data_IF_674103140282
#
_entry.id   IF_674103140282
#
_cell.length_a   1.000
_cell.length_b   1.000
_cell.length_c   1.000
_cell.angle_alpha   90.00
_cell.angle_beta   90.00
_cell.angle_gamma   90.00
#
_symmetry.space_group_name_H-M   'P 1'
#
loop_
_entity.id
_entity.type
_entity.pdbx_description
1 polymer ?
#
# COMPACT_ATOMS: atom_id res chain seq x y z
N UNK A 1 1.86 -1.41 -29.23
CA UNK A 1 2.18 -2.27 -27.96
C UNK A 1 1.73 -1.60 -26.62
N UNK A 2 0.79 -2.38 -26.43
CA UNK A 2 0.44 -1.43 -24.50
C UNK A 2 1.60 -1.15 -24.05
N UNK A 3 1.62 0.11 -23.02
CA UNK A 3 2.73 0.60 -21.87
C UNK A 3 2.46 -0.54 -21.45
N UNK A 4 3.88 -1.27 -20.64
CA UNK A 4 3.95 -2.27 -19.35
C UNK A 4 4.07 -1.72 -18.30
N UNK A 5 3.72 -1.96 -17.68
CA UNK A 5 3.93 -1.88 -15.98
C UNK A 5 5.44 -2.54 -15.62
N UNK A 6 6.08 -1.44 -14.70
CA UNK A 6 7.42 -1.59 -14.22
C UNK A 6 7.76 -1.64 -13.11
N UNK A 7 8.64 -2.68 -12.41
CA UNK A 7 9.12 -2.79 -10.34
C UNK A 7 9.69 -1.01 -10.51
N UNK A 8 9.13 -0.21 -9.36
CA UNK A 8 9.55 0.76 -9.54
C UNK A 8 11.10 0.51 -8.57
N UNK A 9 12.42 1.54 -8.48
CA UNK A 9 13.21 1.58 -7.19
C UNK A 9 12.51 1.47 -6.58
N UNK A 10 13.24 0.84 -5.33
CA UNK A 10 13.07 1.79 -3.82
C UNK A 10 13.53 3.08 -4.16
N UNK A 11 12.83 3.92 -2.86
CA UNK A 11 13.98 5.60 -2.84
C UNK A 11 14.92 5.45 -1.73
N UNK A 12 15.27 3.91 -0.92
CA UNK A 12 16.46 4.03 -0.24
C UNK A 12 16.90 2.22 -0.54
N UNK A 13 17.67 2.01 0.25
CA UNK A 13 18.55 0.55 0.27
C UNK A 13 17.94 -0.03 1.34
N UNK A 14 17.70 -1.29 0.91
CA UNK A 14 17.00 -2.73 1.26
C UNK A 14 17.09 -2.99 3.18
N UNK A 15 18.44 -2.31 3.77
CA UNK A 15 19.18 -2.17 4.84
C UNK A 15 18.11 -0.60 5.68
N UNK A 16 17.64 0.05 4.85
CA UNK A 16 17.46 1.41 5.44
C UNK A 16 16.40 1.82 6.06
N UNK A 17 15.64 0.94 6.50
CA UNK A 17 14.37 0.47 7.93
C UNK A 17 14.71 -0.28 8.99
N UNK A 18 15.94 -0.82 9.04
CA UNK A 18 16.28 -1.63 10.13
C UNK A 18 16.68 -0.10 11.28
N UNK A 19 16.31 -0.79 12.28
CA UNK A 19 15.88 -1.94 13.02
C UNK A 19 14.06 -2.53 13.02
N UNK A 20 13.46 -1.83 12.14
CA UNK A 20 11.85 -1.83 12.34
C UNK A 20 11.41 -2.52 11.34
N UNK A 21 11.80 -2.92 10.08
CA UNK A 21 12.34 -4.01 9.11
C UNK A 21 13.34 -4.79 8.53
N UNK A 22 13.61 -5.99 8.44
CA UNK A 22 15.09 -6.03 8.32
C UNK A 22 15.36 -6.19 6.77
N UNK A 23 16.28 -6.05 6.41
CA UNK A 23 16.92 -6.10 4.98
C UNK A 23 16.55 -7.12 3.86
N UNK A 24 16.53 -8.16 4.80
CA UNK A 24 15.64 -9.95 4.05
C UNK A 24 14.14 -9.24 3.82
N UNK A 25 13.58 -8.65 4.65
CA UNK A 25 11.84 -8.62 4.57
C UNK A 25 12.06 -7.67 3.03
N UNK A 26 12.54 -6.55 2.98
CA UNK A 26 12.40 -5.58 1.95
C UNK A 26 12.79 -5.99 0.76
N UNK A 27 14.21 -6.87 0.88
CA UNK A 27 14.51 -7.26 -0.39
C UNK A 27 13.54 -8.22 -0.75
N UNK A 28 13.11 -8.92 -0.26
CA UNK A 28 12.13 -10.34 -0.69
C UNK A 28 10.75 -9.42 -0.99
N UNK A 29 10.21 -8.98 -0.11
CA UNK A 29 9.02 -8.07 -0.66
C UNK A 29 8.86 -7.29 -1.95
N UNK A 30 10.29 -6.62 -2.18
CA UNK A 30 10.00 -5.64 -3.49
C UNK A 30 10.58 -6.63 -4.45
N UNK A 31 11.50 -7.35 -4.39
CA UNK A 31 12.59 -8.06 -5.73
C UNK A 31 11.41 -9.17 -6.05
N UNK A 32 10.54 -9.70 -5.09
CA UNK A 32 9.92 -11.48 -5.53
C UNK A 32 8.59 -10.99 -5.40
N UNK A 33 7.68 -10.79 -4.22
CA UNK A 33 6.20 -10.16 -4.12
C UNK A 33 6.04 -9.03 -5.14
N UNK A 34 6.82 -7.93 -5.35
CA UNK A 34 5.84 -6.99 -6.20
C UNK A 34 6.41 -7.19 -7.47
N UNK A 35 7.42 -7.78 -7.65
CA UNK A 35 7.66 -7.97 -9.06
C UNK A 35 6.92 -9.22 -9.65
N UNK A 36 6.46 -10.21 -8.69
CA UNK A 36 5.33 -11.25 -9.28
C UNK A 36 3.96 -10.43 -9.42
N UNK A 37 3.32 -9.40 -8.84
CA UNK A 37 2.84 -8.44 -9.07
C UNK A 37 2.85 -7.67 -10.43
N UNK A 38 4.05 -6.76 -10.97
CA UNK A 38 4.28 -6.61 -12.20
C UNK A 38 3.92 -7.46 -13.40
N UNK A 39 4.72 -8.99 -13.32
CA UNK A 39 4.65 -9.52 -14.15
C UNK A 39 3.23 -10.07 -14.43
N UNK A 40 2.16 -10.21 -13.21
CA UNK A 40 1.36 -11.04 -13.67
C UNK A 40 -0.16 -9.52 -13.89
N UNK A 41 0.57 -8.83 -13.75
CA UNK A 41 -0.62 -7.61 -14.61
C UNK A 41 0.02 -7.43 -15.47
N UNK A 42 0.93 -7.63 -16.39
CA UNK A 42 1.09 -7.36 -17.73
C UNK A 42 1.05 -8.63 -18.56
N UNK A 43 0.97 -10.12 -18.08
CA UNK A 43 0.80 -10.80 -18.91
C UNK A 43 -1.03 -11.45 -18.77
N UNK A 44 -1.82 -10.03 -17.91
CA UNK A 44 -3.15 -10.62 -17.94
C UNK A 44 -3.33 -9.18 -19.42
N UNK A 45 -2.48 -8.18 -19.26
CA UNK A 45 -3.06 -7.46 -19.88
C UNK A 45 -2.44 -7.28 -21.59
N UNK A 46 -1.59 -8.41 -21.72
CA UNK A 46 -1.13 -9.72 -23.02
C UNK A 46 -2.25 -10.56 -23.63
N UNK A 47 -2.61 -11.38 -22.84
CA UNK A 47 -3.67 -12.21 -23.05
C UNK A 47 -4.94 -11.39 -23.62
N UNK A 48 -5.51 -10.53 -22.85
CA UNK A 48 -6.78 -9.23 -23.31
C UNK A 48 -6.10 -8.87 -24.84
N UNK A 49 -5.00 -8.79 -25.04
CA UNK A 49 -4.23 -7.97 -25.98
C UNK A 49 -4.59 -8.95 -27.46
N UNK A 50 -3.86 -10.20 -27.07
CA UNK A 50 -4.45 -10.86 -27.95
C UNK A 50 -5.72 -11.68 -28.05
N UNK A 51 -6.15 -11.38 -27.28
CA UNK A 51 -7.93 -11.69 -27.28
C UNK A 51 -8.88 -10.53 -28.20
N UNK A 52 -8.23 -9.47 -28.15
CA UNK A 52 -8.71 -8.09 -29.22
C UNK A 52 -8.69 -8.29 -30.35
N UNK A 53 -7.26 -9.05 -30.58
CA UNK A 53 -6.85 -9.46 -31.96
C UNK A 53 -6.73 -10.52 -32.69
N UNK A 54 -7.91 -11.08 -31.78
CA UNK A 54 -8.18 -12.28 -32.54
C UNK A 54 -7.18 -13.42 -32.46
N UNK A 55 -6.08 -13.90 -31.88
CA UNK A 55 -5.23 -14.56 -31.68
C UNK A 55 -5.34 -15.70 -30.56
N UNK A 56 -6.26 -15.56 -29.81
CA UNK A 56 -6.30 -16.20 -28.28
C UNK A 56 -7.97 -16.00 -28.14
N UNK A 57 -8.63 -17.08 -27.61
CA UNK A 57 -9.83 -17.32 -26.94
C UNK A 57 -9.52 -17.22 -25.22
N UNK A 58 -10.30 -16.39 -24.61
CA UNK A 58 -9.75 -16.31 -23.37
C UNK A 58 -11.28 -16.43 -22.14
N UNK A 59 -11.12 -16.73 -21.06
CA UNK A 59 -12.04 -16.59 -20.12
C UNK A 59 -12.00 -14.91 -19.66
N UNK A 60 -12.15 -13.94 -20.47
CA UNK A 60 -12.27 -12.65 -20.01
C UNK A 60 -12.75 -12.46 -18.44
N UNK A 61 -13.47 -13.05 -17.58
CA UNK A 61 -13.92 -13.20 -16.42
C UNK A 61 -12.70 -13.47 -15.60
N UNK A 62 -11.91 -14.74 -16.16
CA UNK A 62 -10.66 -14.91 -14.90
C UNK A 62 -9.60 -14.35 -14.92
N UNK A 63 -9.60 -13.85 -16.78
CA UNK A 63 -8.39 -12.39 -17.18
C UNK A 63 -8.53 -11.43 -16.09
N UNK A 64 -9.66 -10.65 -16.47
CA UNK A 64 -9.74 -9.39 -15.28
C UNK A 64 -9.79 -9.80 -13.66
N UNK A 65 -10.01 -10.91 -13.20
CA UNK A 65 -9.35 -11.18 -11.53
C UNK A 65 -8.19 -11.27 -11.50
N UNK A 66 -7.64 -12.13 -12.51
CA UNK A 66 -5.76 -12.15 -12.30
C UNK A 66 -5.15 -10.64 -12.84
N UNK A 67 -6.28 -9.50 -13.91
CA UNK A 67 -5.48 -8.54 -13.63
C UNK A 67 -6.01 -7.33 -12.68
N UNK A 68 -7.04 -7.75 -11.75
CA UNK A 68 -7.25 -7.04 -10.37
C UNK A 68 -6.26 -7.22 -9.64
N UNK A 69 -6.23 -8.43 -9.76
CA UNK A 69 -5.36 -8.45 -8.36
C UNK A 69 -3.74 -8.28 -8.20
N UNK A 70 -3.18 -8.79 -9.48
CA UNK A 70 -1.81 -8.11 -9.64
C UNK A 70 -1.81 -6.46 -10.18
N UNK A 71 -2.65 -5.37 -10.67
CA UNK A 71 -2.68 -4.40 -10.61
C UNK A 71 -2.59 -3.56 -9.32
N UNK A 72 -3.83 -3.90 -8.85
CA UNK A 72 -3.66 -3.38 -7.20
C UNK A 72 -2.36 -3.66 -6.24
N UNK A 73 -2.23 -4.97 -6.41
CA UNK A 73 -1.07 -5.55 -5.75
C UNK A 73 0.06 -4.62 -6.55
N UNK A 74 0.62 -4.20 -7.31
CA UNK A 74 1.39 -3.48 -7.78
C UNK A 74 1.27 -1.82 -7.50
N UNK A 75 -0.33 -1.32 -7.52
CA UNK A 75 -0.52 -0.03 -7.07
C UNK A 75 -0.34 0.38 -5.50
N UNK A 76 -0.43 -1.17 -4.60
CA UNK A 76 -0.67 -0.19 -3.14
C UNK A 76 0.84 -0.61 -3.09
N UNK A 77 1.98 -1.49 -3.07
CA UNK A 77 3.10 -1.64 -3.60
C UNK A 77 3.87 -0.15 -3.70
N UNK A 78 3.79 -0.03 -4.55
CA UNK A 78 3.77 1.74 -5.22
C UNK A 78 3.78 2.50 -4.05
N UNK A 79 2.76 2.17 -3.87
CA UNK A 79 2.64 3.75 -2.61
C UNK A 79 2.95 3.30 -1.44
N UNK A 80 3.12 2.36 -0.81
CA UNK A 80 3.85 1.52 0.34
C UNK A 80 5.01 2.08 0.27
N UNK A 81 6.27 1.81 -0.62
CA UNK A 81 7.52 2.07 -0.49
C UNK A 81 8.00 3.58 -0.11
N UNK A 82 7.44 4.58 -1.13
CA UNK A 82 7.34 5.83 -0.32
C UNK A 82 7.27 6.66 0.34
N UNK A 83 5.68 5.68 1.30
CA UNK A 83 5.18 5.69 2.62
C UNK A 83 6.00 5.41 3.76
N UNK A 84 7.18 4.90 3.49
CA UNK A 84 7.97 4.74 3.99
C UNK A 84 9.59 5.18 4.14
N UNK A 85 10.06 5.66 5.12
CA UNK A 85 11.74 6.23 5.16
C UNK A 85 12.25 5.76 6.23
N UNK A 86 13.49 6.03 6.09
CA UNK A 86 14.83 5.62 7.27
C UNK A 86 14.20 5.85 8.45
N UNK A 87 14.63 5.71 9.86
CA UNK A 87 14.32 6.38 11.03
C UNK A 87 15.26 7.48 11.41
N UNK A 88 14.44 8.85 12.08
CA UNK A 88 14.92 9.72 11.94
C UNK A 88 14.44 10.38 10.23
N UNK A 89 14.61 9.93 9.69
CA UNK A 89 13.28 10.59 8.41
C UNK A 89 11.84 10.08 8.44
N UNK A 90 11.48 9.24 8.66
CA UNK A 90 10.30 8.56 8.90
C UNK A 90 10.54 8.05 10.39
N UNK A 91 8.65 7.97 11.32
CA UNK A 91 8.26 8.14 12.08
C UNK A 91 7.58 9.28 12.76
N UNK A 92 8.05 9.56 14.13
CA UNK A 92 6.92 10.87 14.95
C UNK A 92 5.35 10.96 14.56
N UNK A 93 5.13 12.07 13.93
CA UNK A 93 3.95 12.09 14.41
C UNK A 93 3.53 13.24 12.70
N UNK A 94 2.39 12.97 11.81
CA UNK A 94 2.31 14.11 10.96
C UNK A 94 2.41 15.79 11.21
N UNK A 95 2.94 16.30 10.40
CA UNK A 95 3.09 17.47 10.04
C UNK A 95 2.18 18.37 9.00
N UNK A 96 2.39 19.13 8.70
CA UNK A 96 1.62 20.12 7.12
C UNK A 96 0.19 20.31 7.38
N UNK A 97 -0.29 20.03 6.33
CA UNK A 97 -2.20 20.07 5.76
C UNK A 97 -2.73 18.92 6.35
N UNK A 98 -1.78 17.52 6.58
CA UNK A 98 -2.20 16.09 6.75
C UNK A 98 -2.33 16.39 8.20
N UNK A 99 -1.54 17.22 9.43
CA UNK A 99 -1.69 17.41 10.93
C UNK A 99 -3.20 18.19 11.44
N UNK A 100 -3.42 19.39 10.50
CA UNK A 100 -4.91 19.65 10.18
C UNK A 100 -6.33 18.83 9.58
N UNK A 101 -5.99 18.11 8.93
CA UNK A 101 -6.79 17.30 8.33
C UNK A 101 -7.04 15.93 9.24
N UNK A 102 -6.20 15.35 10.00
CA UNK A 102 -6.11 14.41 11.06
C UNK A 102 -6.81 15.08 12.14
N UNK A 103 -6.26 16.33 12.26
CA UNK A 103 -6.97 16.80 13.52
C UNK A 103 -8.54 17.16 13.44
N UNK A 104 -8.95 17.91 12.12
CA UNK A 104 -10.38 17.52 12.13
C UNK A 104 -11.21 16.16 11.79
N UNK A 105 -10.54 15.32 10.79
CA UNK A 105 -11.68 14.24 11.15
C UNK A 105 -11.34 13.11 12.36
N UNK A 106 -10.63 13.10 12.81
CA UNK A 106 -9.92 11.90 13.52
C UNK A 106 -10.41 12.34 15.30
N UNK A 107 -10.15 13.84 15.18
CA UNK A 107 -10.36 14.64 16.39
C UNK A 107 -8.81 14.69 17.25
N UNK A 108 -7.51 14.48 16.83
CA UNK A 108 -6.41 14.32 17.01
C UNK A 108 -5.12 12.91 16.52
N UNK A 109 -3.89 13.67 16.93
CA UNK A 109 -2.99 12.20 15.80
C UNK A 109 -3.46 11.03 16.64
N UNK A 110 -3.46 10.88 17.84
CA UNK A 110 -3.35 9.94 18.52
C UNK A 110 -4.78 8.53 18.77
N UNK A 111 -5.78 10.12 18.31
CA UNK A 111 -6.98 9.35 17.88
C UNK A 111 -6.91 8.36 17.00
N UNK A 112 -6.45 9.09 15.79
CA UNK A 112 -6.03 8.72 14.52
C UNK A 112 -5.53 7.45 14.63
N UNK A 113 -3.78 7.38 15.40
CA UNK A 113 -3.22 5.99 15.56
C UNK A 113 -3.71 5.22 16.26
N UNK A 114 -4.29 5.32 17.17
CA UNK A 114 -5.26 4.45 17.69
C UNK A 114 -6.25 3.49 16.56
N UNK A 115 -7.02 4.43 16.41
CA UNK A 115 -8.16 3.60 14.94
C UNK A 115 -7.20 3.02 13.96
N UNK A 116 -6.27 3.59 13.11
CA UNK A 116 -5.68 3.05 11.77
C UNK A 116 -4.74 1.79 12.66
N UNK A 117 -4.56 1.44 13.71
CA UNK A 117 -3.63 0.73 14.60
C UNK A 117 -4.35 -0.52 14.37
N UNK A 118 -5.67 -0.13 15.02
CA UNK A 118 -7.26 -1.13 14.91
C UNK A 118 -7.49 -1.82 13.79
N UNK A 119 -7.66 -0.78 12.86
CA UNK A 119 -7.84 -1.75 11.07
C UNK A 119 -6.51 -2.30 10.84
N UNK A 120 -5.31 -2.07 11.00
CA UNK A 120 -4.35 -2.66 10.97
C UNK A 120 -4.12 -4.33 11.46
N UNK A 121 -4.39 -4.42 12.85
CA UNK A 121 -4.27 -5.45 13.61
C UNK A 121 -5.67 -6.46 13.14
N UNK A 122 -6.85 -5.64 12.77
CA UNK A 122 -8.32 -6.39 12.04
C UNK A 122 -8.16 -6.63 11.04
N UNK A 123 -7.58 -6.57 10.36
CA UNK A 123 -7.35 -7.09 8.61
C UNK A 123 -7.46 -8.91 9.00
N UNK A 124 -8.91 -9.25 8.44
CA UNK A 124 -9.07 -10.59 8.33
C UNK A 124 -8.19 -11.29 7.34
N UNK A 125 -7.42 -12.08 7.72
CA UNK A 125 -6.27 -12.97 6.67
C UNK A 125 -5.07 -11.97 6.24
N UNK A 126 -5.11 -12.16 4.60
CA UNK A 126 -3.87 -10.86 4.58
C UNK A 126 -4.38 -9.67 3.69
N UNK A 127 -4.08 -8.41 3.54
CA UNK A 127 -4.52 -7.66 3.51
C UNK A 127 -3.93 -6.23 3.67
N UNK A 128 -4.55 -5.57 3.93
CA UNK A 128 -3.88 -3.49 4.07
C UNK A 128 -4.83 -2.78 4.75
N UNK A 129 -4.58 -2.11 5.66
CA UNK A 129 -5.00 -0.74 6.26
C UNK A 129 -4.88 0.45 5.85
N UNK A 130 -5.82 0.66 5.48
CA UNK A 130 -5.15 2.56 4.36
C UNK A 130 -5.76 3.47 5.14
N UNK A 131 -5.08 4.82 4.80
CA UNK A 131 -5.81 6.18 4.90
C UNK A 131 -6.41 6.51 3.55
N UNK A 132 -6.55 7.74 3.36
CA UNK A 132 -7.58 7.83 1.99
C UNK A 132 -8.06 9.38 2.34
N UNK A 133 -8.40 10.06 1.40
CA UNK A 133 -8.89 10.83 1.01
C UNK A 133 -9.88 10.72 0.10
N UNK A 134 -11.44 11.06 0.82
CA UNK A 134 -12.75 10.67 -0.13
C UNK A 134 -13.12 12.30 -1.06
N UNK A 135 -12.97 12.17 -2.22
CA UNK A 135 -13.29 13.31 -2.71
C UNK A 135 -14.43 13.90 -2.82
N UNK A 136 -15.61 13.04 -2.29
CA UNK A 136 -17.40 13.36 -2.55
C UNK A 136 -17.70 14.05 -1.24
N UNK A 137 -16.78 13.79 0.02
CA UNK A 137 -16.97 15.03 1.65
C UNK A 137 -15.85 16.01 1.77
N UNK A 138 -14.61 15.74 0.95
CA UNK A 138 -12.83 15.85 1.25
C UNK A 138 -12.82 15.21 2.64
N UNK A 139 -12.61 14.67 3.12
CA UNK A 139 -12.15 14.19 4.29
C UNK A 139 -11.10 12.84 4.13
N UNK A 140 -10.96 12.55 5.35
CA UNK A 140 -9.79 11.58 5.42
C UNK A 140 -10.99 10.33 6.07
N UNK A 141 -10.46 9.12 5.44
CA UNK A 141 -11.21 8.18 5.85
C UNK A 141 -10.39 6.99 5.76
N UNK A 142 -10.63 6.00 6.29
CA UNK A 142 -9.80 4.45 6.80
C UNK A 142 -10.55 3.89 6.05
N UNK A 143 -9.94 2.18 5.61
CA UNK A 143 -10.77 1.06 4.97
C UNK A 143 -9.46 0.26 5.45
N UNK A 144 -10.02 -0.60 5.42
CA UNK A 144 -9.58 -2.25 5.48
C UNK A 144 -9.32 -2.78 3.92
N UNK A 145 -8.30 -3.06 3.01
CA UNK A 145 -8.17 -4.18 1.98
C UNK A 145 -7.91 -5.31 2.35
N UNK A 146 -8.90 -6.65 1.77
CA UNK A 146 -8.57 -7.84 1.73
C UNK A 146 -8.04 -8.28 0.25
N UNK A 147 -7.01 -9.25 0.47
CA UNK A 147 -6.00 -9.30 -0.35
C UNK A 147 -5.53 -8.45 -1.16
N UNK A 148 -5.64 -7.65 -2.28
CA UNK A 148 -5.03 -6.53 -3.16
C UNK A 148 -6.77 -5.61 -3.24
N UNK A 149 -7.59 -6.61 -3.50
CA UNK A 149 -8.52 -5.78 -4.61
C UNK A 149 -10.02 -5.84 -3.71
N UNK A 150 -10.13 -6.20 -2.72
CA UNK A 150 -11.60 -6.26 -1.91
C UNK A 150 -11.55 -5.61 -1.20
N UNK A 151 -12.99 -4.68 -1.17
CA UNK A 151 -13.04 -3.68 0.02
C UNK A 151 -12.29 -1.99 -0.54
N UNK A 152 -11.71 -2.09 -2.02
CA UNK A 152 -11.50 -0.65 -2.52
C UNK A 152 -12.48 0.50 -2.45
N UNK A 153 -12.39 1.32 -2.02
CA UNK A 153 -13.19 2.26 -2.21
C UNK A 153 -13.17 3.10 -3.65
N UNK A 154 -14.08 3.26 -4.77
CA UNK A 154 -13.58 4.02 -5.71
C UNK A 154 -14.16 5.18 -5.64
N UNK A 155 -13.27 5.68 -5.82
CA UNK A 155 -12.45 7.22 -6.14
C UNK A 155 -11.70 8.01 -5.42
N UNK A 156 -11.47 6.94 -4.03
CA UNK A 156 -11.18 7.72 -2.92
C UNK A 156 -9.55 7.39 -3.47
N UNK A 157 -8.27 8.57 -3.40
CA UNK A 157 -7.14 8.84 -3.04
C UNK A 157 -6.60 7.95 -1.90
N UNK A 158 -5.46 6.63 -2.24
CA UNK A 158 -4.83 6.53 -1.18
C UNK A 158 -3.44 7.49 -0.74
N UNK A 159 -3.29 7.60 0.82
CA UNK A 159 -2.91 8.67 1.41
C UNK A 159 -1.34 7.88 1.94
N UNK A 160 -1.79 6.74 2.74
CA UNK A 160 -1.12 6.33 3.68
C UNK A 160 -1.23 4.38 3.62
N UNK A 161 -0.60 3.38 3.70
CA UNK A 161 -0.57 1.73 3.56
C UNK A 161 0.03 1.51 4.34
N UNK A 162 -0.88 0.42 5.11
CA UNK A 162 0.42 -0.86 6.04
C UNK A 162 -0.26 -2.04 5.57
N UNK A 163 0.83 -2.61 4.84
CA UNK A 163 0.95 -3.99 4.12
C UNK A 163 0.62 -5.01 5.54
N UNK A 164 -0.43 -5.36 5.64
CA UNK A 164 -0.62 -6.65 6.36
C UNK A 164 -0.62 -8.09 5.94
N UNK A 165 -0.04 -8.30 4.34
CA UNK A 165 0.47 -9.68 4.53
C UNK A 165 1.35 -10.17 5.01
N UNK A 166 1.30 -11.54 5.64
CA UNK A 166 2.12 -11.87 5.96
C UNK A 166 3.72 -12.01 5.55
N UNK A 167 4.10 -12.21 4.18
CA UNK A 167 4.88 -11.80 3.94
C UNK A 167 6.13 -10.86 4.18
N UNK A 168 5.41 -9.45 4.44
CA UNK A 168 5.94 -8.15 5.24
C UNK A 168 6.31 -7.98 6.58
N UNK A 169 6.04 -9.21 7.41
CA UNK A 169 6.92 -9.24 8.33
C UNK A 169 7.03 -10.30 9.09
N UNK A 170 6.57 -11.40 8.86
CA UNK A 170 7.07 -13.02 9.67
C UNK A 170 8.74 -13.48 9.63
N UNK A 171 9.41 -12.68 8.51
CA UNK A 171 10.68 -13.01 8.98
C UNK A 171 11.37 -11.78 10.18
N UNK A 172 10.73 -10.98 10.35
CA UNK A 172 10.69 -10.21 11.42
C UNK A 172 10.55 -10.14 12.95
N UNK A 173 9.18 -10.81 12.86
CA UNK A 173 8.02 -10.74 14.00
C UNK A 173 7.64 -12.12 14.29
N UNK A 174 7.74 -13.05 13.20
CA UNK A 174 6.90 -14.46 13.17
C UNK A 174 5.37 -13.97 13.50
N UNK A 175 4.15 -14.07 13.61
CA UNK A 175 3.24 -14.30 13.69
C UNK A 175 2.42 -12.60 14.33
N UNK A 176 3.58 -12.04 15.02
CA UNK A 176 3.10 -10.77 16.05
C UNK A 176 3.36 -9.53 15.04
N UNK A 177 1.69 -9.77 14.80
CA UNK A 177 1.12 -8.69 13.98
C UNK A 177 1.32 -7.03 14.75
N UNK A 178 0.79 -7.19 15.62
CA UNK A 178 0.96 -5.97 17.01
C UNK A 178 2.18 -5.76 16.60
N UNK A 179 3.49 -6.23 16.98
CA UNK A 179 4.78 -6.13 16.68
C UNK A 179 5.48 -5.32 15.53
N UNK A 180 4.77 -6.05 14.56
CA UNK A 180 5.02 -5.38 13.42
C UNK A 180 4.38 -3.82 12.91
N UNK A 181 3.49 -3.68 13.70
CA UNK A 181 2.56 -2.62 13.21
C UNK A 181 3.43 -1.65 14.16
N UNK A 182 3.57 -1.65 15.54
CA UNK A 182 4.05 -1.00 15.99
C UNK A 182 5.58 -0.32 15.00
N UNK A 183 6.47 -1.44 14.99
CA UNK A 183 7.51 -1.23 14.68
C UNK A 183 7.52 -0.31 13.33
N UNK A 184 6.55 -0.73 12.50
CA UNK A 184 5.86 0.14 11.00
C UNK A 184 5.97 1.57 11.61
N UNK A 185 5.21 1.92 12.55
CA UNK A 185 4.97 3.40 12.76
C UNK A 185 6.36 4.16 12.95
N UNK A 186 7.29 3.59 13.14
CA UNK A 186 8.73 4.17 13.32
C UNK A 186 9.37 4.47 12.27
N UNK A 187 8.92 4.08 10.79
CA UNK A 187 9.14 4.28 9.35
C UNK A 187 8.31 4.88 8.58
N UNK A 188 7.16 5.25 9.08
CA UNK A 188 6.32 6.60 8.45
C UNK A 188 6.64 7.30 7.36
N UNK A 189 6.92 7.51 6.39
CA UNK A 189 7.60 9.00 5.64
C UNK A 189 5.78 9.54 6.05
N UNK A 190 6.25 11.12 6.87
CA UNK A 190 4.73 11.85 6.79
C UNK A 190 4.94 12.55 5.73
N UNK A 191 6.13 12.91 5.19
CA UNK A 191 6.34 13.70 4.32
C UNK A 191 5.88 13.62 2.85
N UNK A 192 5.70 12.29 2.65
CA UNK A 192 5.05 11.30 0.77
C UNK A 192 3.81 11.59 0.89
N UNK A 193 3.35 11.41 2.79
CA UNK A 193 1.56 11.16 2.71
C UNK A 193 0.85 12.63 2.96
N UNK A 194 1.53 13.85 3.23
CA UNK A 194 1.36 15.09 3.01
C UNK A 194 1.41 15.29 2.16
N UNK A 195 2.51 15.27 0.99
CA UNK A 195 2.63 15.69 -0.40
C UNK A 195 1.47 14.98 -1.22
N UNK A 196 1.03 13.78 -1.05
CA UNK A 196 0.09 13.03 -1.51
C UNK A 196 -1.39 13.55 -1.50
N UNK A 197 -1.99 14.35 0.05
CA UNK A 197 -2.77 15.00 0.11
C UNK A 197 -2.65 16.20 -0.36
N UNK A 198 -1.79 16.86 -0.64
CA UNK A 198 -1.23 18.13 -1.36
C UNK A 198 -1.78 18.53 -2.23
N UNK A 199 -2.12 17.09 -3.67
CA UNK A 199 -1.95 16.87 -4.91
C UNK A 199 -4.10 16.30 -5.21
N UNK A 200 -4.45 16.13 -4.20
CA UNK A 200 -5.99 15.77 -4.31
C UNK A 200 -6.74 16.62 -3.44
N UNK A 201 -6.22 17.36 -2.00
CA UNK A 201 -7.21 17.74 -1.46
C UNK A 201 -7.78 19.24 -1.98
N UNK A 202 -9.07 19.60 -2.19
CA UNK A 202 -9.30 20.61 -2.93
C UNK A 202 -8.84 22.18 -1.34
#
# INVERSE_FOLDING_TARGET
MAKTYTLPQLPYAYNALEPHISEKTMTLHHTKHHQAYVNGANAALEKLEKARGGQMQIDTRAVLRDFSFNYDGHVLHSIFWPNLAPAGKGGGSAGGKLADWINRDFGGFDKFKTQFTDAAKTVEGSGWALLLHDPLTDSLVLTQIEKQNIMNLSGATILLGCDMWEHSYLYDVGPDRPKYIDNWWNVVNWVDVDARLGKVAK
#
